data_IF_431244630041
#
_entry.id   IF_431244630041
#
_cell.length_a   1.000
_cell.length_b   1.000
_cell.length_c   1.000
_cell.angle_alpha   90.00
_cell.angle_beta   90.00
_cell.angle_gamma   90.00
#
_symmetry.space_group_name_H-M   'P 1'
#
loop_
_entity.id
_entity.type
_entity.pdbx_description
1 polymer ?
#
# COMPACT_ATOMS: atom_id res chain seq x y z
N UNK A 1 19.18 2.85 -2.11
CA UNK A 1 19.81 2.60 -3.08
C UNK A 1 20.39 0.92 -3.00
N UNK A 2 20.87 0.77 -4.17
CA UNK A 2 21.40 -1.03 -3.97
C UNK A 2 22.41 -1.03 -2.43
N UNK A 3 22.58 -2.18 -1.71
CA UNK A 3 23.18 -2.47 -0.55
C UNK A 3 23.37 -3.70 -0.60
N UNK A 4 24.44 -4.18 -0.26
CA UNK A 4 24.77 -5.82 0.21
C UNK A 4 24.83 -6.04 1.66
N UNK A 5 25.22 -7.07 2.32
CA UNK A 5 25.15 -7.15 3.16
C UNK A 5 23.73 -6.12 4.63
N UNK A 6 22.35 -6.57 4.09
CA UNK A 6 21.52 -6.07 4.67
C UNK A 6 21.06 -7.05 5.81
N UNK A 7 21.16 -6.64 6.79
CA UNK A 7 20.32 -7.31 8.28
C UNK A 7 18.93 -7.61 7.52
N UNK A 8 18.59 -8.94 7.17
CA UNK A 8 17.16 -9.40 7.74
C UNK A 8 16.71 -10.09 8.91
N UNK A 9 15.58 -9.59 9.39
CA UNK A 9 14.83 -9.82 10.58
C UNK A 9 14.31 -10.80 10.41
N UNK A 10 14.12 -11.99 10.80
CA UNK A 10 13.46 -13.08 10.70
C UNK A 10 11.70 -13.24 11.65
N UNK A 11 12.00 -12.37 12.17
CA UNK A 11 10.40 -12.38 13.46
C UNK A 11 9.74 -11.11 12.32
N UNK A 12 10.18 -9.67 12.26
CA UNK A 12 9.29 -8.80 11.67
C UNK A 12 9.45 -9.44 9.85
N UNK A 13 10.04 -10.69 9.53
CA UNK A 13 10.26 -10.38 8.45
C UNK A 13 10.65 -9.62 7.26
N UNK A 14 11.42 -8.50 8.20
CA UNK A 14 11.70 -7.53 6.99
C UNK A 14 13.00 -7.06 6.79
N UNK A 15 13.28 -5.95 6.35
CA UNK A 15 14.90 -5.75 6.65
C UNK A 15 14.91 -4.25 7.75
N UNK A 16 13.35 -3.90 8.16
CA UNK A 16 13.45 -3.30 8.82
C UNK A 16 12.77 -3.77 10.46
N UNK A 17 13.37 -3.36 11.39
CA UNK A 17 13.12 -3.81 12.49
C UNK A 17 11.81 -3.34 13.21
N UNK A 18 10.83 -3.92 13.42
CA UNK A 18 9.34 -3.84 13.78
C UNK A 18 9.32 -3.56 15.14
N UNK A 19 9.05 -2.03 15.65
CA UNK A 19 8.81 -2.12 17.22
C UNK A 19 7.99 -2.73 17.78
N UNK A 20 6.57 -3.20 17.16
CA UNK A 20 5.59 -3.87 17.82
C UNK A 20 6.05 -5.31 17.83
N UNK A 21 6.89 -5.96 17.13
CA UNK A 21 7.50 -7.10 17.31
C UNK A 21 8.44 -7.47 17.91
N UNK A 22 8.53 -7.46 19.52
CA UNK A 22 9.51 -7.21 20.01
C UNK A 22 10.66 -8.81 20.16
N UNK A 23 11.64 -8.37 20.31
CA UNK A 23 13.07 -9.36 20.05
C UNK A 23 13.96 -9.52 18.80
N UNK A 24 13.02 -9.08 17.77
CA UNK A 24 14.26 -8.95 16.47
C UNK A 24 15.34 -8.92 16.95
N UNK A 25 16.76 -9.37 16.44
CA UNK A 25 17.65 -10.05 16.59
C UNK A 25 18.47 -10.35 15.19
N UNK A 26 19.85 -9.65 15.31
CA UNK A 26 19.96 -9.72 13.89
C UNK A 26 20.66 -11.32 14.33
N UNK A 27 20.34 -12.05 13.23
CA UNK A 27 20.82 -13.69 13.33
C UNK A 27 21.74 -14.22 12.58
N UNK A 28 22.13 -12.63 11.92
CA UNK A 28 23.59 -13.40 10.97
C UNK A 28 22.98 -13.63 9.58
N UNK A 29 21.60 -13.73 9.19
CA UNK A 29 21.02 -13.34 8.02
C UNK A 29 20.94 -12.71 7.19
N UNK A 30 22.51 -12.10 5.92
CA UNK A 30 22.38 -11.13 5.16
C UNK A 30 21.68 -11.26 3.74
N UNK A 31 20.88 -10.23 3.28
CA UNK A 31 20.88 -10.23 1.93
C UNK A 31 21.37 -9.42 0.83
N UNK A 32 21.43 -8.92 -0.44
CA UNK A 32 21.28 -7.99 -0.71
C UNK A 32 19.72 -7.51 -1.80
N UNK A 33 20.27 -6.07 -0.91
CA UNK A 33 18.70 -5.32 -1.68
C UNK A 33 19.09 -4.38 -2.84
N UNK A 34 18.08 -4.80 -3.62
CA UNK A 34 18.40 -4.62 -5.09
C UNK A 34 17.12 -3.30 -5.50
N UNK A 35 17.29 -1.74 -6.53
CA UNK A 35 16.18 -1.49 -6.69
C UNK A 35 15.25 -2.18 -7.80
N UNK A 36 13.90 -1.76 -7.74
CA UNK A 36 13.03 -2.37 -8.39
C UNK A 36 13.48 -1.92 -10.33
N UNK A 37 14.08 -0.86 -10.23
CA UNK A 37 14.47 -0.37 -11.95
C UNK A 37 15.45 -1.11 -12.04
N UNK A 38 16.85 -1.83 -11.14
CA UNK A 38 17.54 -2.49 -11.96
C UNK A 38 16.89 -3.95 -11.88
N UNK A 39 15.95 -4.37 -11.22
CA UNK A 39 15.92 -5.80 -11.97
C UNK A 39 15.31 -5.64 -13.34
N UNK A 40 14.00 -4.74 -13.25
CA UNK A 40 13.17 -4.33 -14.50
C UNK A 40 13.99 -4.89 -15.47
N UNK A 41 15.26 -3.80 -15.19
CA UNK A 41 16.33 -3.35 -16.69
C UNK A 41 16.85 -4.25 -16.77
N UNK A 42 17.31 -5.07 -15.98
CA UNK A 42 18.54 -6.79 -15.95
C UNK A 42 17.88 -7.30 -16.43
N UNK A 43 16.44 -7.72 -16.51
CA UNK A 43 15.23 -8.66 -17.46
C UNK A 43 14.76 -8.59 -18.46
N UNK A 44 15.26 -6.89 -18.72
CA UNK A 44 14.31 -6.66 -20.43
C UNK A 44 13.08 -6.17 -20.11
N UNK A 45 12.46 -6.27 -19.15
CA UNK A 45 10.84 -6.17 -19.11
C UNK A 45 10.40 -5.02 -19.29
N UNK A 46 9.40 -4.63 -20.33
CA UNK A 46 9.24 -3.80 -21.36
C UNK A 46 7.96 -3.77 -20.39
N UNK A 47 6.67 -4.35 -19.90
CA UNK A 47 5.57 -4.15 -19.39
C UNK A 47 5.41 -4.81 -18.10
N UNK A 48 4.47 -4.14 -17.52
CA UNK A 48 4.05 -5.02 -15.94
C UNK A 48 2.95 -4.98 -16.22
N UNK A 49 1.74 -5.71 -16.53
CA UNK A 49 0.34 -5.94 -16.52
C UNK A 49 -0.14 -5.54 -14.72
N UNK A 50 0.22 -5.91 -14.23
CA UNK A 50 -0.22 -5.97 -12.41
C UNK A 50 1.56 -6.35 -11.36
N UNK A 51 1.38 -5.24 -10.67
CA UNK A 51 2.51 -5.47 -9.54
C UNK A 51 2.18 -5.37 -8.59
N UNK A 52 2.15 -6.42 -7.29
CA UNK A 52 1.98 -6.19 -6.42
C UNK A 52 3.26 -6.11 -5.56
N UNK A 53 3.12 -4.73 -4.43
CA UNK A 53 4.21 -4.87 -3.50
C UNK A 53 3.46 -4.90 -2.11
N UNK A 54 4.49 -6.31 -1.53
CA UNK A 54 4.13 -6.71 -0.58
C UNK A 54 5.28 -7.27 0.46
N UNK A 55 6.38 -5.96 1.19
CA UNK A 55 7.46 -6.08 1.60
C UNK A 55 7.49 -5.97 3.19
N UNK A 56 6.32 -6.24 3.60
CA UNK A 56 6.53 -6.17 5.10
C UNK A 56 7.15 -4.61 5.49
N UNK A 57 6.90 -3.95 5.12
CA UNK A 57 6.83 -2.37 5.56
C UNK A 57 8.05 -1.85 4.42
N UNK A 58 8.81 -2.54 3.60
CA UNK A 58 9.85 -1.91 2.97
C UNK A 58 9.14 -1.35 1.68
N UNK A 59 7.58 -1.16 1.62
CA UNK A 59 6.80 -1.20 0.27
C UNK A 59 7.08 0.21 -0.67
N UNK A 60 7.45 1.31 0.36
CA UNK A 60 7.74 2.97 0.05
C UNK A 60 8.78 2.57 -0.93
N UNK A 61 10.18 2.33 -0.40
CA UNK A 61 11.54 2.08 -0.48
C UNK A 61 11.73 0.92 -2.15
N UNK A 62 10.62 0.33 -2.15
CA UNK A 62 10.46 -0.48 -3.18
C UNK A 62 10.33 0.52 -4.25
N UNK A 63 8.98 1.07 -4.06
CA UNK A 63 8.36 2.60 -5.32
C UNK A 63 9.53 3.50 -5.51
N UNK A 64 10.25 4.08 -4.60
CA UNK A 64 11.64 4.86 -4.73
C UNK A 64 12.11 4.45 -5.25
N UNK A 65 13.17 3.17 -5.37
CA UNK A 65 13.61 2.11 -6.15
C UNK A 65 12.96 1.58 -7.77
N UNK A 66 11.84 1.75 -7.58
CA UNK A 66 11.17 1.80 -8.90
C UNK A 66 11.29 3.30 -9.79
N UNK A 67 11.29 4.09 -9.95
CA UNK A 67 10.45 5.49 -10.15
C UNK A 67 10.59 4.96 -11.91
N UNK A 68 11.80 4.61 -12.50
CA UNK A 68 11.49 4.56 -13.86
C UNK A 68 10.09 3.66 -14.35
N UNK A 69 10.18 2.05 -13.85
CA UNK A 69 9.40 0.98 -14.22
C UNK A 69 8.21 1.00 -13.73
N UNK A 70 8.20 2.10 -12.87
CA UNK A 70 6.22 2.41 -12.20
C UNK A 70 6.12 2.76 -13.98
N UNK A 71 6.92 3.67 -15.03
CA UNK A 71 5.73 3.79 -16.23
C UNK A 71 5.88 2.80 -16.95
N UNK A 72 6.02 1.34 -16.84
CA UNK A 72 5.44 0.45 -17.60
C UNK A 72 4.64 -0.27 -17.07
N UNK A 73 4.11 -0.19 -15.83
CA UNK A 73 3.16 -0.78 -14.86
C UNK A 73 1.60 -0.16 -15.11
N UNK A 74 0.76 -1.23 -15.30
CA UNK A 74 -0.66 -0.90 -15.45
C UNK A 74 -1.47 -0.84 -14.23
N UNK A 75 -1.70 -2.06 -13.62
CA UNK A 75 -1.82 -1.97 -12.63
C UNK A 75 -1.30 -2.24 -11.24
N UNK A 76 -1.36 -1.26 -10.10
CA UNK A 76 -0.41 -1.89 -8.54
C UNK A 76 -0.72 -1.92 -7.41
N UNK A 77 -0.66 -3.01 -6.52
CA UNK A 77 -1.36 -3.07 -5.12
C UNK A 77 -0.23 -2.90 -4.41
N UNK A 78 -0.49 -2.29 -3.20
CA UNK A 78 0.70 -2.69 -2.22
C UNK A 78 -0.30 -2.36 -0.94
N UNK A 79 -0.04 -2.69 0.63
CA UNK A 79 -0.14 -2.34 1.74
C UNK A 79 0.43 -1.52 2.40
N UNK A 80 -0.74 -1.17 2.72
CA UNK A 80 -0.20 0.24 3.61
C UNK A 80 -0.39 -0.03 5.00
N UNK A 81 0.91 0.12 5.87
CA UNK A 81 1.45 -0.28 7.46
C UNK A 81 1.64 1.29 7.73
N UNK A 82 1.89 2.37 7.09
CA UNK A 82 2.23 3.49 7.93
C UNK A 82 1.89 4.56 6.63
N UNK A 83 2.02 5.99 7.19
CA UNK A 83 1.34 7.11 6.43
C UNK A 83 1.37 6.89 4.84
N UNK A 84 -0.20 7.20 4.34
CA UNK A 84 -0.44 7.20 3.00
C UNK A 84 -0.15 8.22 2.45
N UNK A 85 -0.23 9.55 2.99
CA UNK A 85 0.25 10.47 2.21
C UNK A 85 1.50 10.29 1.51
N UNK A 86 2.66 9.97 1.92
CA UNK A 86 4.13 9.77 1.07
C UNK A 86 3.54 9.00 0.03
N UNK A 87 2.92 8.15 -0.02
CA UNK A 87 2.41 7.21 -1.50
C UNK A 87 1.49 7.64 -2.02
N UNK A 88 0.80 8.47 -2.19
CA UNK A 88 0.05 9.38 -2.93
C UNK A 88 0.56 10.39 -3.29
N UNK A 89 1.88 11.35 -3.02
CA UNK A 89 2.79 11.94 -3.83
C UNK A 89 3.99 11.36 -4.33
N UNK A 90 4.25 10.23 -4.33
CA UNK A 90 4.58 9.46 -5.24
C UNK A 90 4.31 8.77 -6.19
N UNK A 91 2.94 8.36 -6.02
CA UNK A 91 2.41 7.70 -7.50
C UNK A 91 1.26 8.33 -7.60
N UNK A 92 0.34 9.47 -7.34
CA UNK A 92 -0.75 9.50 -7.82
C UNK A 92 -0.94 10.55 -9.13
N UNK A 93 0.58 11.32 -8.97
CA UNK A 93 0.79 11.68 -10.65
C UNK A 93 0.71 10.79 -11.71
N UNK A 94 0.70 9.40 -11.52
CA UNK A 94 0.82 8.70 -12.28
C UNK A 94 -0.54 7.28 -12.36
N UNK A 95 -0.92 7.53 -11.17
CA UNK A 95 -2.15 6.41 -10.80
C UNK A 95 -3.26 7.40 -10.25
N UNK A 96 -4.19 6.77 -10.15
CA UNK A 96 -5.40 6.99 -9.75
C UNK A 96 -5.56 5.89 -8.51
N UNK A 97 -5.73 6.42 -6.95
CA UNK A 97 -5.37 5.51 -5.69
C UNK A 97 -6.62 5.35 -5.47
N UNK A 98 -6.79 4.09 -4.92
CA UNK A 98 -7.87 3.62 -3.79
C UNK A 98 -7.46 2.95 -2.77
N UNK A 99 -8.47 3.00 -2.03
CA UNK A 99 -8.53 2.06 -0.49
C UNK A 99 -9.19 1.00 -1.73
N UNK A 100 -8.51 -0.02 -0.81
CA UNK A 100 -9.17 -1.30 -1.74
C UNK A 100 -10.35 -1.68 -0.02
N UNK A 101 -11.70 -1.73 -0.22
CA UNK A 101 -12.40 -2.08 1.22
C UNK A 101 -12.24 -3.93 1.04
N UNK A 102 -12.35 -4.26 2.11
CA UNK A 102 -12.48 -5.72 2.28
C UNK A 102 -13.26 -6.25 3.38
N UNK A 103 -14.12 -7.15 3.60
CA UNK A 103 -15.17 -7.57 4.56
C UNK A 103 -14.44 -6.95 6.29
N UNK A 104 -13.18 -7.68 6.81
CA UNK A 104 -11.95 -7.48 8.00
C UNK A 104 -12.09 -5.82 7.94
N UNK A 105 -11.91 -5.26 7.36
CA UNK A 105 -11.36 -3.49 7.13
C UNK A 105 -13.16 -3.24 7.44
N UNK A 106 -13.84 -3.41 6.42
CA UNK A 106 -14.91 -3.05 7.03
C UNK A 106 -15.78 -3.33 8.20
N UNK A 107 -15.61 -4.38 8.80
CA UNK A 107 -15.86 -4.28 9.95
C UNK A 107 -15.11 -3.65 10.94
N UNK A 108 -13.56 -3.56 11.12
CA UNK A 108 -12.92 -2.57 12.02
C UNK A 108 -13.34 -1.16 11.87
N UNK A 109 -13.94 -0.55 10.69
CA UNK A 109 -14.26 0.66 10.57
C UNK A 109 -15.83 1.03 11.04
N UNK A 110 -16.54 -0.50 10.79
CA UNK A 110 -17.97 -0.29 11.76
C UNK A 110 -17.54 0.06 13.52
N UNK A 111 -16.89 -0.89 13.75
CA UNK A 111 -16.87 -1.36 15.00
C UNK A 111 -15.95 -0.22 15.89
N UNK A 112 -14.52 -0.12 15.62
CA UNK A 112 -13.63 0.77 16.03
C UNK A 112 -13.83 2.39 15.76
N UNK A 113 -13.40 1.91 14.17
CA UNK A 113 -13.25 3.42 13.70
C UNK A 113 -14.74 4.94 13.49
N UNK A 114 -15.61 4.03 13.32
CA UNK A 114 -17.12 4.46 13.19
C UNK A 114 -17.41 5.47 14.40
N UNK A 115 -17.11 5.14 15.53
CA UNK A 115 -18.07 6.05 16.93
C UNK A 115 -16.54 7.68 16.63
N UNK A 116 -15.23 7.35 15.88
CA UNK A 116 -14.20 8.38 15.70
C UNK A 116 -14.71 9.49 14.50
N UNK A 117 -15.72 9.13 13.74
CA UNK A 117 -15.83 9.75 12.38
C UNK A 117 -16.80 10.64 12.76
N UNK A 118 -16.16 12.37 12.26
CA UNK A 118 -17.37 13.12 12.02
C UNK A 118 -18.56 12.89 11.15
N UNK A 119 -19.44 13.67 11.19
CA UNK A 119 -20.45 13.57 10.61
C UNK A 119 -20.59 13.56 9.03
N UNK A 120 -19.39 14.31 8.25
CA UNK A 120 -18.95 14.42 7.20
C UNK A 120 -18.53 12.91 6.58
N UNK A 121 -17.63 12.78 7.72
CA UNK A 121 -16.60 11.37 7.00
C UNK A 121 -17.67 10.09 7.08
N UNK A 122 -18.69 9.73 8.19
CA UNK A 122 -19.59 9.07 8.21
C UNK A 122 -20.66 8.70 6.45
N UNK A 123 -20.51 10.17 5.71
CA UNK A 123 -21.07 9.89 4.73
C UNK A 123 -20.05 9.21 3.69
N UNK A 124 -19.39 8.46 3.57
CA UNK A 124 -18.32 8.36 2.89
C UNK A 124 -19.14 6.84 2.91
N UNK A 125 -18.98 5.93 1.62
CA UNK A 125 -19.31 4.88 1.11
C UNK A 125 -18.66 4.08 1.36
N UNK A 126 -18.18 3.35 2.65
CA UNK A 126 -17.57 2.30 3.30
C UNK A 126 -17.47 1.28 3.31
N UNK A 127 -18.83 0.79 2.45
CA UNK A 127 -19.03 -0.62 1.78
C UNK A 127 -18.83 -0.81 0.06
N UNK A 128 -18.29 0.52 -0.50
CA UNK A 128 -18.49 0.06 -2.01
C UNK A 128 -16.41 -0.38 -1.89
N UNK A 129 -16.09 -1.19 -2.43
CA UNK A 129 -15.09 -2.24 -2.52
C UNK A 129 -13.76 -1.68 -3.23
N UNK A 130 -14.12 -0.55 -3.81
CA UNK A 130 -12.71 0.79 -4.27
C UNK A 130 -13.44 2.04 -3.65
N UNK A 131 -12.57 2.76 -2.91
CA UNK A 131 -13.03 4.20 -2.59
C UNK A 131 -11.66 5.03 -2.73
N UNK A 132 -12.36 6.15 -3.54
CA UNK A 132 -10.81 6.94 -3.57
C UNK A 132 -10.09 7.65 -3.11
N UNK A 133 -8.93 7.71 -3.19
CA UNK A 133 -7.98 8.02 -2.44
C UNK A 133 -8.13 9.36 -2.21
N UNK A 134 -9.09 9.94 -1.65
CA UNK A 134 -8.92 11.79 -1.77
C UNK A 134 -8.21 12.31 -0.69
N UNK A 135 -8.18 13.01 -0.28
CA UNK A 135 -7.72 13.70 0.86
C UNK A 135 -8.16 13.83 1.83
N UNK A 136 -9.43 13.15 1.85
CA UNK A 136 -10.15 13.31 3.63
C UNK A 136 -9.60 11.53 3.51
N UNK A 137 -9.69 10.68 2.71
CA UNK A 137 -9.80 9.16 3.13
C UNK A 137 -8.23 9.30 3.61
N UNK A 138 -7.27 9.67 3.04
CA UNK A 138 -6.05 10.06 3.14
C UNK A 138 -5.65 10.05 4.52
N UNK A 139 -6.15 11.28 5.23
CA UNK A 139 -6.08 11.67 6.33
C UNK A 139 -6.66 10.89 7.35
N UNK A 140 -8.09 10.16 6.61
CA UNK A 140 -8.66 9.19 7.79
C UNK A 140 -7.81 7.91 8.06
N UNK A 141 -6.93 7.63 6.90
CA UNK A 141 -5.98 6.49 7.09
C UNK A 141 -4.74 7.03 7.80
N UNK A 142 -4.25 8.04 7.97
CA UNK A 142 -2.98 8.36 8.66
C UNK A 142 -3.22 8.58 10.00
N UNK A 143 -5.22 9.11 10.45
CA UNK A 143 -5.17 10.09 11.56
C UNK A 143 -5.65 8.75 12.45
N UNK A 144 -6.36 8.07 11.70
CA UNK A 144 -7.57 7.01 12.67
C UNK A 144 -7.35 5.50 12.37
N UNK A 145 -7.06 5.87 10.98
CA UNK A 145 -7.52 3.75 10.69
C UNK A 145 -5.55 3.34 10.92
N UNK A 146 -4.49 3.54 11.09
CA UNK A 146 -3.60 2.97 11.47
C UNK A 146 -3.23 3.08 12.61
N UNK A 147 -3.36 4.24 13.17
CA UNK A 147 -3.44 4.57 15.03
C UNK A 147 -4.29 3.68 15.77
N UNK A 148 -5.15 2.41 15.32
CA UNK A 148 -6.35 1.75 15.68
C UNK A 148 -6.05 0.62 15.05
N UNK A 149 -4.75 0.18 14.40
CA UNK A 149 -3.93 -0.85 14.20
C UNK A 149 -4.58 -1.06 12.71
N UNK A 150 -5.61 -0.75 11.74
CA UNK A 150 -6.25 -1.09 10.66
C UNK A 150 -5.38 -0.77 9.82
N UNK A 151 -4.46 -1.78 9.25
CA UNK A 151 -4.06 -2.00 7.90
C UNK A 151 -4.59 -2.04 6.53
N UNK A 152 -4.43 -1.96 5.48
CA UNK A 152 -4.99 -2.51 4.08
C UNK A 152 -4.55 -2.35 3.28
N UNK A 153 -5.16 -2.33 2.03
CA UNK A 153 -4.46 -2.67 0.29
C UNK A 153 -4.88 -1.24 -0.22
N UNK A 154 -4.06 -0.97 -1.12
CA UNK A 154 -4.02 0.69 -2.20
C UNK A 154 -3.81 -0.29 -3.37
N UNK A 155 -4.86 0.33 -4.15
CA UNK A 155 -4.95 -0.14 -5.56
C UNK A 155 -4.39 1.24 -6.39
N UNK A 156 -3.81 0.90 -7.38
CA UNK A 156 -3.27 1.92 -8.24
C UNK A 156 -3.32 1.97 -9.72
N UNK A 157 -4.49 2.36 -10.23
CA UNK A 157 -4.71 2.56 -11.60
C UNK A 157 -3.86 3.36 -12.84
N UNK A 158 -3.41 3.21 -13.38
CA UNK A 158 -2.58 4.00 -14.28
C UNK A 158 -3.47 4.53 -15.51
N UNK A 159 -3.14 6.29 -15.07
CA UNK A 159 -3.83 7.09 -15.57
C UNK A 159 -4.02 6.92 -17.25
N UNK A 160 -3.06 6.69 -17.67
CA UNK A 160 -2.76 5.99 -19.00
C UNK A 160 -3.89 4.93 -19.64
N UNK A 161 -4.14 4.19 -18.74
CA UNK A 161 -5.55 3.04 -19.04
C UNK A 161 -6.87 3.95 -18.94
N UNK A 162 -7.29 3.29 -20.28
CA UNK A 162 -8.62 3.98 -21.04
C UNK A 162 -9.77 2.57 -20.05
N UNK A 163 -10.18 2.98 -18.77
CA UNK A 163 -10.02 1.75 -17.70
C UNK A 163 -11.53 2.55 -17.30
N UNK A 164 -12.66 1.99 -16.93
CA UNK A 164 -13.80 2.47 -16.45
C UNK A 164 -13.71 1.88 -14.77
N UNK A 165 -13.15 2.78 -14.30
CA UNK A 165 -12.58 1.54 -12.77
C UNK A 165 -14.01 1.62 -11.92
N UNK A 166 -15.08 2.72 -12.43
CA UNK A 166 -16.47 2.15 -11.52
C UNK A 166 -16.92 0.77 -11.82
N UNK A 167 -16.82 0.11 -12.86
CA UNK A 167 -17.13 -1.19 -13.20
C UNK A 167 -16.16 -2.68 -11.98
N UNK A 168 -15.38 -1.95 -11.29
CA UNK A 168 -14.82 -2.52 -10.42
C UNK A 168 -15.19 -1.79 -8.56
N UNK A 169 -16.41 -1.02 -9.05
CA UNK A 169 -16.56 -0.80 -7.65
C UNK A 169 -18.11 -1.59 -7.61
N UNK A 170 -18.32 -2.54 -6.81
CA UNK A 170 -19.51 -3.46 -5.67
C UNK A 170 -19.28 -3.16 -4.69
N UNK A 171 -20.98 -3.21 -3.56
CA UNK A 171 -20.80 -3.18 -2.24
C UNK A 171 -20.18 -4.43 -1.93
N UNK A 172 -19.75 -4.20 -0.82
CA UNK A 172 -19.07 -5.07 0.26
C UNK A 172 -19.83 -5.39 1.26
N UNK A 173 -20.42 -6.50 1.79
CA UNK A 173 -21.01 -6.57 2.83
C UNK A 173 -20.11 -7.82 4.49
N UNK A 174 -20.30 -6.83 5.49
CA UNK A 174 -19.76 -8.49 6.49
C UNK A 174 -20.97 -9.23 6.78
N UNK A 175 -19.94 -10.41 6.83
CA UNK A 175 -20.92 -11.60 7.48
C UNK A 175 -21.04 -11.41 8.87
#
# INVERSE_FOLDING_TARGET
>A
SNQDNCVYYERSQSFLINPTIGGDVDTGKKFSIRKLDDYVDHHGIKKIDFLKVDTEGFDYKVFQGGRKSLKKVRFLQFEYWDGVEKFYQLLGLRYDLFLMMEPALLRAIQKIIWPKLTSAEQKLKFSNSLLPLTKTVRRLIDTKFIPAGCGGNILGISKQEKFDFRKLIFSISTP
#
